data_IF_585213300341
#
_entry.id   IF_585213300341
#
_cell.length_a   1.000
_cell.length_b   1.000
_cell.length_c   1.000
_cell.angle_alpha   90.00
_cell.angle_beta   90.00
_cell.angle_gamma   90.00
#
_symmetry.space_group_name_H-M   'P 1'
#
loop_
_entity.id
_entity.type
_entity.pdbx_description
1 polymer ?
#
# COMPACT_ATOMS: atom_id res chain seq x y z
N UNK A 1 -52.15 -26.17 -30.12
CA UNK A 1 -51.90 -24.67 -30.30
C UNK A 1 -52.05 -24.30 -28.72
N UNK A 2 -50.41 -24.22 -28.04
CA UNK A 2 -50.02 -23.68 -26.91
C UNK A 2 -49.78 -22.43 -26.48
N UNK A 3 -50.57 -21.76 -25.98
CA UNK A 3 -50.30 -20.21 -25.88
C UNK A 3 -49.25 -20.51 -24.72
N UNK A 4 -48.29 -19.32 -24.74
CA UNK A 4 -47.06 -18.94 -23.90
C UNK A 4 -47.32 -17.74 -23.30
N UNK A 5 -47.54 -17.66 -22.19
CA UNK A 5 -47.86 -16.39 -21.71
C UNK A 5 -46.57 -16.11 -21.16
N UNK A 6 -46.40 -14.68 -21.38
CA UNK A 6 -44.58 -14.36 -20.79
C UNK A 6 -44.96 -13.40 -19.65
N UNK A 7 -44.78 -14.00 -18.70
CA UNK A 7 -44.56 -12.80 -17.62
C UNK A 7 -43.06 -11.95 -17.33
N UNK A 8 -43.56 -10.51 -17.74
CA UNK A 8 -42.60 -9.69 -17.58
C UNK A 8 -41.89 -9.06 -16.33
N UNK A 9 -41.25 -9.74 -15.97
CA UNK A 9 -40.34 -9.55 -14.20
C UNK A 9 -39.71 -8.28 -14.28
N UNK A 10 -40.47 -6.89 -13.76
CA UNK A 10 -39.95 -5.54 -13.26
C UNK A 10 -39.05 -5.61 -12.57
N UNK A 11 -37.73 -5.94 -12.96
CA UNK A 11 -36.21 -5.94 -11.55
C UNK A 11 -36.66 -4.57 -10.73
N UNK A 12 -37.04 -4.14 -10.09
CA UNK A 12 -36.57 -2.18 -9.40
C UNK A 12 -35.04 -2.70 -8.97
N UNK A 13 -33.85 -2.61 -9.39
CA UNK A 13 -32.79 -1.81 -8.78
C UNK A 13 -32.65 -1.19 -8.20
N UNK A 14 -32.42 -1.50 -6.91
CA UNK A 14 -32.52 -0.45 -5.56
C UNK A 14 -31.24 -0.03 -5.72
N UNK A 15 -30.87 0.94 -6.59
CA UNK A 15 -29.58 2.16 -6.30
C UNK A 15 -29.46 2.35 -4.79
N UNK A 16 -28.62 1.84 -4.22
CA UNK A 16 -28.25 2.28 -2.62
C UNK A 16 -26.96 3.38 -3.07
N UNK A 17 -27.20 4.18 -2.56
CA UNK A 17 -26.18 5.65 -2.81
C UNK A 17 -25.16 4.87 -1.56
N UNK A 18 -23.84 4.84 -1.86
CA UNK A 18 -23.00 4.34 -2.06
C UNK A 18 -22.11 5.53 -0.76
N UNK A 19 -22.16 5.82 -0.18
CA UNK A 19 -21.74 6.89 1.12
C UNK A 19 -20.16 6.71 0.73
N UNK A 20 -19.50 7.49 0.00
CA UNK A 20 -18.29 7.26 0.02
C UNK A 20 -17.58 8.22 1.32
N UNK A 21 -17.36 7.33 2.16
CA UNK A 21 -16.52 7.84 3.69
C UNK A 21 -15.61 8.94 3.03
N UNK A 22 -16.23 10.21 3.48
CA UNK A 22 -14.29 11.05 3.46
C UNK A 22 -13.09 10.44 3.83
N UNK A 23 -12.43 9.97 3.18
CA UNK A 23 -10.91 9.65 3.71
C UNK A 23 -10.39 10.69 4.51
N UNK A 24 -9.49 10.46 5.76
CA UNK A 24 -9.08 11.77 6.50
C UNK A 24 -7.74 12.40 5.93
N UNK A 25 -8.10 13.61 6.53
CA UNK A 25 -6.99 14.48 5.80
C UNK A 25 -5.72 14.17 6.70
N UNK A 26 -4.63 14.02 5.99
CA UNK A 26 -3.38 13.97 6.70
C UNK A 26 -2.80 15.14 7.22
N UNK A 27 -2.55 14.35 8.96
CA UNK A 27 -2.08 16.00 9.43
C UNK A 27 -0.74 16.07 9.23
N UNK A 28 0.34 16.65 10.14
CA UNK A 28 1.62 17.31 10.09
C UNK A 28 2.46 15.68 10.63
N UNK A 29 1.83 14.98 11.49
CA UNK A 29 2.34 13.54 11.99
C UNK A 29 2.88 12.84 10.34
N UNK A 30 1.33 12.22 10.07
CA UNK A 30 1.44 11.44 8.93
C UNK A 30 2.10 12.04 7.64
N UNK A 31 2.50 13.35 7.35
CA UNK A 31 3.17 14.33 6.69
C UNK A 31 4.71 13.49 6.64
N UNK A 32 5.47 13.42 7.83
CA UNK A 32 6.52 13.69 8.06
C UNK A 32 6.81 11.84 8.41
N UNK A 33 6.13 11.14 9.02
CA UNK A 33 6.44 9.67 8.59
C UNK A 33 6.47 9.22 6.98
N UNK A 34 5.49 9.57 6.30
CA UNK A 34 5.63 9.59 4.78
C UNK A 34 6.71 10.10 4.34
N UNK A 35 7.39 11.20 4.65
CA UNK A 35 8.66 11.57 4.45
C UNK A 35 9.66 10.87 5.12
N UNK A 36 10.29 10.43 6.05
CA UNK A 36 10.95 9.16 6.66
C UNK A 36 10.82 8.02 5.46
N UNK A 37 9.60 7.47 5.22
CA UNK A 37 9.74 6.37 4.86
C UNK A 37 10.09 6.63 3.22
N UNK A 38 9.40 7.70 3.02
CA UNK A 38 9.60 7.92 1.02
C UNK A 38 11.48 8.14 0.88
N UNK A 39 12.18 8.41 1.87
CA UNK A 39 13.31 8.87 2.17
C UNK A 39 13.99 7.02 2.10
N UNK A 40 13.88 6.26 2.59
CA UNK A 40 13.88 5.14 3.15
C UNK A 40 13.98 4.17 1.87
N UNK A 41 12.85 3.92 1.27
CA UNK A 41 12.39 3.44 -0.10
C UNK A 41 12.93 3.91 -1.27
N UNK A 42 12.91 5.42 -1.40
CA UNK A 42 14.41 6.22 -2.33
C UNK A 42 16.15 5.59 -2.44
N UNK A 43 16.34 5.09 -0.93
CA UNK A 43 17.94 4.56 -0.27
C UNK A 43 18.77 5.54 -1.21
N UNK A 44 20.41 5.23 -1.05
CA UNK A 44 21.31 6.18 -1.19
C UNK A 44 22.23 5.41 -2.51
N UNK A 45 21.74 4.50 -3.35
CA UNK A 45 22.36 4.11 -4.37
C UNK A 45 21.68 4.30 -5.72
N UNK A 46 22.66 4.86 -6.65
CA UNK A 46 21.99 4.47 -7.96
C UNK A 46 20.32 3.31 -8.54
N UNK A 47 21.01 2.27 -7.68
CA UNK A 47 19.86 1.23 -8.08
C UNK A 47 18.55 1.61 -7.49
N UNK A 48 19.11 1.93 -6.03
CA UNK A 48 17.56 2.45 -4.66
C UNK A 48 16.53 3.83 -6.19
N UNK A 49 17.14 4.92 -6.63
CA UNK A 49 17.07 5.86 -6.94
C UNK A 49 16.18 5.36 -8.87
N UNK A 50 16.42 4.45 -8.89
CA UNK A 50 16.43 4.35 -10.29
C UNK A 50 14.59 3.32 -9.50
N UNK A 51 14.74 2.25 -8.96
CA UNK A 51 13.69 1.43 -8.72
C UNK A 51 12.65 2.69 -8.42
N UNK A 52 13.32 3.31 -7.29
CA UNK A 52 11.96 4.98 -6.27
C UNK A 52 11.21 5.44 -7.44
N UNK A 53 12.03 5.90 -8.37
CA UNK A 53 11.18 6.66 -9.74
C UNK A 53 10.51 6.03 -10.77
N UNK A 54 10.75 4.68 -10.74
CA UNK A 54 9.64 3.21 -11.73
C UNK A 54 8.70 3.33 -11.01
N UNK A 55 9.02 2.77 -9.97
CA UNK A 55 7.46 2.21 -8.76
C UNK A 55 6.93 3.72 -8.39
N UNK A 56 7.40 4.86 -7.96
CA UNK A 56 6.90 6.11 -7.21
C UNK A 56 6.48 7.63 -8.08
N UNK A 57 6.65 7.73 -9.21
CA UNK A 57 7.35 8.79 -10.46
C UNK A 57 8.28 9.62 -9.54
N UNK A 58 8.04 10.07 -8.39
CA UNK A 58 8.17 11.25 -7.54
C UNK A 58 8.57 11.25 -6.18
N UNK A 59 9.19 12.00 -5.63
CA UNK A 59 9.41 12.13 -4.02
C UNK A 59 7.95 12.67 -3.23
N UNK A 60 7.68 13.94 -4.36
CA UNK A 60 6.50 14.66 -3.98
C UNK A 60 5.24 13.43 -4.21
N UNK A 61 5.13 12.74 -5.13
CA UNK A 61 3.96 11.68 -5.47
C UNK A 61 3.75 10.46 -3.86
N UNK A 62 5.15 10.57 -4.10
CA UNK A 62 5.32 8.99 -3.08
C UNK A 62 4.74 9.83 -1.45
N UNK A 63 4.95 11.07 -1.41
CA UNK A 63 5.06 11.33 0.04
C UNK A 63 3.53 11.91 0.18
N UNK A 64 2.45 12.12 -0.64
CA UNK A 64 1.14 12.66 -0.79
C UNK A 64 0.55 11.28 -1.07
N UNK A 65 1.04 10.00 -1.58
CA UNK A 65 0.39 8.28 -1.48
C UNK A 65 0.36 8.27 0.23
N UNK A 66 1.97 7.91 0.61
CA UNK A 66 1.93 7.55 1.98
C UNK A 66 1.05 8.52 3.22
N UNK A 67 1.44 9.71 2.94
CA UNK A 67 0.52 10.44 4.13
C UNK A 67 -1.44 10.28 4.23
N UNK A 68 -1.50 9.91 3.17
CA UNK A 68 -2.94 9.58 3.32
C UNK A 68 -2.88 8.17 3.69
N UNK A 69 -2.05 7.27 3.52
CA UNK A 69 -2.20 5.54 3.50
C UNK A 69 -1.65 6.07 5.31
N UNK A 70 -1.05 6.59 5.74
CA UNK A 70 -0.74 6.64 7.36
C UNK A 70 -2.21 7.20 7.99
N UNK A 71 -2.51 8.26 7.60
CA UNK A 71 -3.82 8.81 8.22
C UNK A 71 -4.92 7.83 8.13
N UNK A 72 -5.13 6.76 7.01
CA UNK A 72 -6.32 5.49 6.48
C UNK A 72 -5.52 4.76 7.91
N UNK A 73 -4.51 4.53 7.89
CA UNK A 73 -4.06 3.55 8.97
C UNK A 73 -4.45 3.93 10.22
N UNK A 74 -3.93 5.05 11.01
CA UNK A 74 -4.51 5.16 11.90
C UNK A 74 -5.56 5.67 12.35
N UNK A 75 -6.81 5.94 11.38
CA UNK A 75 -8.00 5.70 11.52
C UNK A 75 -8.86 4.11 11.71
N UNK A 76 -7.99 3.49 11.12
CA UNK A 76 -8.41 2.05 11.18
C UNK A 76 -7.70 1.35 12.55
N UNK A 77 -6.72 1.49 13.06
CA UNK A 77 -5.84 1.15 14.17
C UNK A 77 -6.91 1.94 15.34
N UNK A 78 -7.38 3.08 15.49
CA UNK A 78 -8.26 3.32 16.57
C UNK A 78 -9.51 2.73 16.18
N UNK A 79 -10.64 2.71 15.30
CA UNK A 79 -11.50 2.09 14.91
C UNK A 79 -11.59 0.71 15.44
N UNK A 80 -10.44 -0.18 15.13
CA UNK A 80 -10.43 -1.44 15.54
C UNK A 80 -9.96 -1.95 17.18
N UNK A 81 -8.89 -0.89 17.47
CA UNK A 81 -9.07 -0.86 19.16
C UNK A 81 -10.04 -1.03 19.99
N UNK A 82 -11.35 0.49 19.54
CA UNK A 82 -12.18 0.20 19.57
C UNK A 82 -13.42 -0.45 19.69
N UNK A 83 -13.14 -1.90 18.63
CA UNK A 83 -14.51 -2.41 18.64
C UNK A 83 -13.91 -3.60 19.90
N UNK A 84 -12.59 -3.53 19.71
CA UNK A 84 -12.07 -4.78 20.55
C UNK A 84 -12.09 -4.42 22.01
N UNK A 85 -12.02 -3.21 22.59
CA UNK A 85 -12.31 -2.72 23.85
C UNK A 85 -13.38 -2.89 24.57
N UNK A 86 -14.56 -2.60 23.20
CA UNK A 86 -15.88 -2.75 23.52
C UNK A 86 -16.07 -3.92 23.14
N UNK A 87 -15.69 -5.11 23.11
CA UNK A 87 -15.79 -6.57 23.06
C UNK A 87 -15.63 -7.19 24.65
N UNK A 88 -14.58 -6.49 24.95
CA UNK A 88 -13.85 -6.35 26.39
C UNK A 88 -14.95 -5.81 27.76
N UNK A 89 -16.49 -5.52 27.07
CA UNK A 89 -17.00 -4.70 28.02
C UNK A 89 -16.60 -3.21 28.93
N UNK A 90 -15.13 -3.03 28.34
CA UNK A 90 -14.89 -2.03 29.30
C UNK A 90 -15.52 -0.09 28.77
N UNK A 91 -15.51 0.53 29.60
CA UNK A 91 -16.01 1.68 29.86
C UNK A 91 -15.62 2.44 30.42
N UNK A 92 -16.22 4.40 30.27
CA UNK A 92 -15.40 5.38 30.72
C UNK A 92 -14.11 5.44 30.31
N UNK A 93 -13.32 5.69 31.22
CA UNK A 93 -11.57 6.15 31.06
C UNK A 93 -10.98 4.73 30.97
N UNK A 94 -11.28 3.66 31.71
CA UNK A 94 -10.91 2.71 31.05
C UNK A 94 -10.85 1.71 29.32
N UNK A 95 -12.10 2.43 29.08
CA UNK A 95 -12.51 2.15 27.66
C UNK A 95 -10.91 2.83 27.04
N UNK A 96 -11.19 4.25 27.49
CA UNK A 96 -10.41 5.35 26.77
C UNK A 96 -8.89 5.03 26.70
N UNK A 97 -8.28 4.73 27.93
CA UNK A 97 -7.26 3.73 27.67
C UNK A 97 -6.43 3.02 27.01
N UNK A 98 -7.76 2.00 26.90
CA UNK A 98 -7.42 0.10 26.01
C UNK A 98 -7.56 0.94 24.79
N UNK A 99 -8.25 1.58 24.22
CA UNK A 99 -7.86 2.15 22.91
C UNK A 99 -7.42 2.88 22.74
N UNK A 100 -6.39 3.95 23.40
CA UNK A 100 -4.87 4.67 22.88
C UNK A 100 -3.73 3.30 23.18
N UNK A 101 -3.53 2.64 23.91
CA UNK A 101 -2.94 1.35 23.87
C UNK A 101 -2.96 1.04 22.72
N UNK A 102 -3.68 -0.26 22.27
CA UNK A 102 -4.02 -0.40 21.33
C UNK A 102 -3.82 -0.12 19.85
N UNK A 103 -4.13 1.25 19.97
CA UNK A 103 -4.10 2.15 18.53
C UNK A 103 -2.58 2.09 18.65
N UNK A 104 -2.06 2.29 19.34
CA UNK A 104 -0.78 2.47 19.92
C UNK A 104 0.45 1.60 18.97
N UNK A 105 -0.14 0.17 19.57
CA UNK A 105 0.45 -0.79 19.45
C UNK A 105 0.15 -1.52 17.90
N UNK A 106 -0.71 -1.31 17.12
CA UNK A 106 -1.16 -1.22 16.13
C UNK A 106 -0.80 -0.30 14.65
N UNK A 107 -0.39 1.06 14.97
CA UNK A 107 0.42 1.67 14.06
C UNK A 107 2.00 1.39 14.27
N UNK A 108 2.58 1.01 15.52
CA UNK A 108 3.76 0.52 15.50
C UNK A 108 3.93 -0.57 14.72
N UNK A 109 3.41 -1.91 14.75
CA UNK A 109 3.28 -3.06 14.01
C UNK A 109 3.16 -2.79 12.51
N UNK A 110 2.24 -1.55 11.61
CA UNK A 110 2.32 -1.35 10.43
C UNK A 110 3.73 -0.46 10.46
N UNK A 111 3.98 0.39 10.83
CA UNK A 111 5.73 1.42 11.00
C UNK A 111 6.80 0.06 10.44
N UNK A 112 6.51 -1.14 11.65
CA UNK A 112 7.72 -1.98 11.22
C UNK A 112 7.38 -2.81 10.17
N UNK A 113 6.41 -2.77 9.67
CA UNK A 113 5.83 -3.55 7.91
C UNK A 113 6.73 -2.66 7.36
N UNK A 114 6.03 -1.08 7.06
CA UNK A 114 6.97 -0.45 6.19
C UNK A 114 8.23 -0.57 6.03
N UNK A 115 9.12 -0.61 7.07
CA UNK A 115 10.55 -0.56 7.31
C UNK A 115 11.05 -1.64 6.37
N UNK A 116 10.23 -3.29 6.85
CA UNK A 116 10.47 -4.51 6.28
C UNK A 116 10.41 -4.38 4.76
N UNK A 117 9.17 -3.86 4.59
CA UNK A 117 9.13 -3.46 2.58
C UNK A 117 9.59 -2.35 2.17
N UNK A 118 10.25 -1.55 2.51
CA UNK A 118 11.27 -1.00 2.13
C UNK A 118 12.77 -1.50 2.62
N UNK A 119 13.06 -2.01 2.75
CA UNK A 119 14.50 -3.16 2.79
C UNK A 119 14.30 -4.13 1.64
N UNK A 120 13.51 -5.02 1.73
CA UNK A 120 12.89 -5.78 0.59
C UNK A 120 12.88 -5.16 -0.75
N UNK A 121 12.66 -4.19 -1.05
CA UNK A 121 12.41 -3.23 -2.20
C UNK A 121 13.76 -2.89 -2.51
N UNK A 122 14.66 -2.16 -1.62
CA UNK A 122 16.00 -2.51 -1.55
C UNK A 122 16.92 -3.31 -1.93
N UNK A 123 16.41 -4.20 -1.65
CA UNK A 123 17.34 -5.66 -1.46
C UNK A 123 16.90 -5.96 -3.36
N UNK A 124 16.20 -6.24 -3.75
CA UNK A 124 15.05 -6.00 -4.83
C UNK A 124 16.12 -5.29 -6.03
N UNK A 125 15.96 -4.17 -5.91
CA UNK A 125 16.95 -2.99 -6.76
C UNK A 125 18.36 -3.42 -7.14
N UNK A 126 18.87 -4.08 -5.67
CA UNK A 126 20.03 -4.51 -5.80
C UNK A 126 20.62 -5.33 -6.98
N UNK A 127 19.52 -6.52 -6.58
CA UNK A 127 19.68 -8.00 -7.51
C UNK A 127 19.15 -7.39 -9.41
N UNK A 128 18.02 -6.70 -9.42
CA UNK A 128 17.35 -6.42 -10.75
C UNK A 128 19.04 -5.44 -11.09
N UNK A 129 19.59 -5.00 -10.36
CA UNK A 129 20.82 -3.81 -11.23
C UNK A 129 21.65 -5.01 -11.41
N UNK A 130 22.29 -5.90 -10.83
CA UNK A 130 23.23 -6.78 -11.02
C UNK A 130 22.62 -7.94 -12.10
N UNK A 131 21.71 -8.12 -12.27
CA UNK A 131 21.19 -9.03 -13.64
C UNK A 131 21.16 -8.36 -14.59
N UNK A 132 20.95 -6.46 -14.23
CA UNK A 132 20.71 -5.90 -15.74
C UNK A 132 22.64 -5.47 -15.99
N UNK A 133 22.90 -5.06 -15.20
CA UNK A 133 24.55 -5.16 -15.84
C UNK A 133 25.25 -6.63 -16.23
N UNK A 134 24.90 -7.83 -16.33
CA UNK A 134 25.00 -9.22 -16.42
C UNK A 134 24.75 -9.02 -17.83
N UNK A 135 23.71 -8.80 -18.42
CA UNK A 135 23.23 -8.89 -19.48
C UNK A 135 22.01 -7.83 -20.15
N UNK A 136 22.27 -6.85 -20.41
CA UNK A 136 20.91 -5.89 -20.38
C UNK A 136 19.76 -6.14 -21.39
N UNK A 137 20.53 -6.81 -22.33
CA UNK A 137 19.45 -7.15 -23.74
C UNK A 137 19.00 -7.79 -22.70
N UNK A 138 18.96 -9.33 -22.65
CA UNK A 138 18.30 -10.24 -21.77
C UNK A 138 17.59 -10.02 -20.81
N UNK A 139 18.15 -9.12 -20.29
CA UNK A 139 17.42 -8.28 -18.99
C UNK A 139 16.11 -7.51 -19.50
N UNK A 140 15.94 -6.88 -20.24
CA UNK A 140 15.03 -6.26 -20.99
C UNK A 140 13.98 -6.58 -21.71
N UNK A 141 14.62 -7.84 -22.02
CA UNK A 141 13.54 -9.32 -22.86
C UNK A 141 12.35 -9.85 -21.86
N UNK A 142 13.24 -10.13 -20.13
CA UNK A 142 12.65 -10.58 -19.94
C UNK A 142 11.57 -9.79 -18.92
N UNK A 143 11.95 -8.45 -18.45
CA UNK A 143 11.12 -7.76 -17.80
C UNK A 143 10.52 -6.89 -18.38
N UNK A 144 10.58 -6.37 -19.69
CA UNK A 144 10.03 -5.27 -20.29
C UNK A 144 8.78 -5.61 -20.97
N UNK A 145 8.11 -4.63 -20.50
CA UNK A 145 6.44 -5.36 -20.51
C UNK A 145 6.05 -4.09 -21.77
N UNK A 146 6.57 -3.47 -22.08
CA UNK A 146 6.02 -2.00 -23.43
C UNK A 146 7.06 -1.92 -24.16
N UNK A 147 6.61 -1.61 -25.53
CA UNK A 147 7.45 -1.84 -26.87
C UNK A 147 8.73 -1.43 -26.78
N UNK A 148 9.05 -0.16 -26.08
CA UNK A 148 10.87 0.41 -25.97
C UNK A 148 11.08 -0.42 -24.32
N UNK A 149 10.91 -1.33 -24.04
CA UNK A 149 11.25 -2.33 -22.56
C UNK A 149 11.52 -0.78 -21.74
N UNK A 150 11.59 -0.19 -21.56
CA UNK A 150 11.95 0.68 -20.72
C UNK A 150 11.52 0.61 -19.44
N UNK A 151 10.41 -0.30 -19.11
CA UNK A 151 9.86 -0.64 -17.24
C UNK A 151 10.52 -1.47 -17.01
N UNK A 152 11.71 -2.08 -17.76
CA UNK A 152 12.41 -3.49 -17.24
C UNK A 152 12.67 -3.23 -16.14
N UNK A 153 13.16 -2.63 -15.15
CA UNK A 153 13.94 -2.05 -14.48
C UNK A 153 12.56 -2.16 -13.20
N UNK A 154 11.47 -1.42 -13.10
CA UNK A 154 10.85 -0.91 -12.28
C UNK A 154 9.80 -2.80 -12.16
N UNK A 155 9.54 -3.86 -13.32
CA UNK A 155 9.13 -4.76 -13.28
C UNK A 155 9.73 -5.64 -12.71
N UNK A 156 10.90 -5.63 -12.85
CA UNK A 156 11.88 -6.54 -12.09
C UNK A 156 11.34 -6.49 -10.46
N UNK A 157 12.24 -5.03 -10.41
CA UNK A 157 12.17 -4.92 -8.70
C UNK A 157 10.38 -5.37 -8.11
N UNK A 158 9.54 -4.86 -8.76
CA UNK A 158 8.10 -5.38 -8.39
C UNK A 158 7.78 -7.26 -8.31
N UNK A 159 8.44 -7.74 -9.36
CA UNK A 159 8.22 -8.98 -9.47
C UNK A 159 8.97 -9.71 -8.07
N UNK A 160 10.66 -9.28 -7.74
CA UNK A 160 11.26 -9.86 -6.49
C UNK A 160 10.37 -9.69 -5.58
N UNK A 161 9.91 -8.62 -4.76
CA UNK A 161 9.45 -8.16 -3.68
C UNK A 161 8.17 -9.30 -3.52
N UNK A 162 7.34 -9.49 -4.85
CA UNK A 162 6.40 -10.11 -4.46
C UNK A 162 6.54 -11.87 -4.52
N UNK A 163 7.92 -11.86 -4.80
CA UNK A 163 8.50 -13.69 -4.75
C UNK A 163 8.52 -13.75 -3.01
N UNK A 164 9.56 -12.64 -2.60
CA UNK A 164 9.81 -12.55 -0.76
C UNK A 164 8.89 -12.76 -0.56
N UNK A 165 7.25 -12.12 -0.68
CA UNK A 165 6.18 -12.26 0.51
C UNK A 165 5.71 -13.21 0.15
N UNK A 166 6.01 -14.16 -0.93
CA UNK A 166 5.49 -15.89 -0.96
C UNK A 166 6.26 -17.20 -0.08
N UNK A 167 7.44 -16.80 0.08
CA UNK A 167 8.40 -17.77 1.35
C UNK A 167 8.15 -17.74 1.96
#
# INVERSE_FOLDING_TARGET
>A
MKKITVVAGLALTLVLPTVAAAQPAPDQGDKRAAQAECKALRGQTAATHEAFRALQKSFVACVKAKSRDEAQEEQNAHSNAAKECKAEGLHGREFGKCVSEKAKAKEHAADEQDQEDAAEQKNAAKECATERDADTTAFREKYGTNANKRNAFGKCVSQKVREDETE
#
